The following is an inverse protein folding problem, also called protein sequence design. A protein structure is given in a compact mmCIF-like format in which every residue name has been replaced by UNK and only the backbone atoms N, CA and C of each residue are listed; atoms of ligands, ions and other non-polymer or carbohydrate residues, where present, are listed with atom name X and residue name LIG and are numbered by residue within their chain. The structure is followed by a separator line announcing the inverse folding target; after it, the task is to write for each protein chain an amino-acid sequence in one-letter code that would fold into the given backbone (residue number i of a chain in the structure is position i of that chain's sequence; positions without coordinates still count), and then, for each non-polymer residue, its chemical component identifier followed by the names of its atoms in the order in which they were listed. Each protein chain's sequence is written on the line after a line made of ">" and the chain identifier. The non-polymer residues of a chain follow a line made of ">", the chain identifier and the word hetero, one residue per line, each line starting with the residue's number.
data_IF_576619750638
#
_entry.id   IF_576619750638
#
_cell.length_a   1.000
_cell.length_b   1.000
_cell.length_c   1.000
_cell.angle_alpha   90.00
_cell.angle_beta   90.00
_cell.angle_gamma   90.00
#
_symmetry.space_group_name_H-M   'P 1'
#
loop_
_entity.id
_entity.type
_entity.pdbx_description
1 polymer ?
#
# COMPACT_ATOMS: atom_id res chain seq x y z
N UNK A 1 12.92 24.95 -29.91
CA UNK A 1 11.92 25.28 -29.93
C UNK A 1 10.14 24.86 -28.55
N UNK A 2 9.45 25.70 -28.43
CA UNK A 2 8.95 25.47 -27.70
C UNK A 2 7.33 25.44 -28.24
N UNK A 3 7.01 24.03 -27.65
CA UNK A 3 5.86 23.23 -28.25
C UNK A 3 4.84 23.66 -27.17
N UNK A 4 3.36 23.77 -27.47
CA UNK A 4 2.22 24.22 -26.67
C UNK A 4 1.72 22.88 -26.26
N UNK A 5 1.80 23.09 -24.81
CA UNK A 5 0.91 21.40 -24.82
C UNK A 5 -0.80 21.03 -25.06
N UNK A 6 -1.11 20.40 -25.94
CA UNK A 6 -2.07 20.16 -25.97
C UNK A 6 -3.29 19.55 -25.03
N UNK A 7 -3.99 20.18 -24.28
CA UNK A 7 -5.10 19.26 -23.10
C UNK A 7 -5.60 18.03 -23.76
N UNK A 8 -5.87 17.90 -25.16
CA UNK A 8 -6.68 16.98 -25.55
C UNK A 8 -6.05 15.55 -25.54
N UNK A 9 -5.13 15.28 -24.99
CA UNK A 9 -4.55 14.25 -24.80
C UNK A 9 -4.76 12.97 -23.34
N UNK A 10 -5.49 13.99 -22.34
CA UNK A 10 -6.15 13.42 -21.67
C UNK A 10 -7.56 12.64 -21.54
N UNK A 11 -8.19 12.48 -22.86
CA UNK A 11 -9.16 11.92 -22.92
C UNK A 11 -9.35 10.83 -23.79
N UNK A 12 -8.15 10.26 -23.91
CA UNK A 12 -7.18 9.45 -24.77
C UNK A 12 -7.55 8.06 -24.15
N UNK A 13 -8.34 6.79 -24.77
CA UNK A 13 -7.99 5.39 -24.50
C UNK A 13 -6.79 4.95 -24.79
N UNK A 14 -5.54 4.57 -23.84
CA UNK A 14 -4.60 4.00 -23.62
C UNK A 14 -4.57 2.30 -22.98
N UNK A 15 -4.39 1.39 -23.30
CA UNK A 15 -3.87 -0.07 -23.30
C UNK A 15 -2.69 -0.22 -22.48
N UNK A 16 -2.80 0.39 -21.53
CA UNK A 16 -1.32 0.35 -20.28
C UNK A 16 -1.67 -0.56 -19.34
N UNK A 17 -0.43 -1.51 -19.17
CA UNK A 17 -0.58 -2.35 -17.84
C UNK A 17 -0.05 -1.62 -16.32
N UNK A 18 -0.26 -1.93 -15.41
CA UNK A 18 0.22 -0.97 -13.86
C UNK A 18 1.38 -0.90 -13.35
N UNK A 19 1.82 -2.10 -14.08
CA UNK A 19 3.86 -2.23 -14.42
C UNK A 19 4.42 -1.68 -15.09
N UNK A 20 4.17 -1.06 -16.49
CA UNK A 20 4.74 -0.14 -17.10
C UNK A 20 4.34 1.27 -16.99
N UNK A 21 3.47 1.47 -15.69
CA UNK A 21 3.41 3.00 -15.19
C UNK A 21 4.36 3.60 -13.87
N UNK A 22 4.77 2.26 -13.52
CA UNK A 22 5.86 1.82 -12.09
C UNK A 22 7.24 2.26 -12.61
N UNK A 23 7.98 2.94 -12.93
CA UNK A 23 9.49 3.02 -12.76
C UNK A 23 10.33 2.12 -12.53
N UNK A 24 11.11 1.29 -13.20
CA UNK A 24 11.83 0.33 -12.29
C UNK A 24 12.92 0.53 -11.73
N UNK A 25 12.95 2.02 -11.36
CA UNK A 25 14.02 2.70 -10.54
C UNK A 25 13.18 3.08 -9.57
N UNK A 26 11.67 2.94 -9.42
CA UNK A 26 11.01 3.54 -8.37
C UNK A 26 11.55 3.09 -7.10
N UNK A 27 11.46 3.69 -5.66
CA UNK A 27 11.43 3.14 -4.50
C UNK A 27 10.70 1.96 -4.04
N UNK A 28 9.20 1.63 -4.66
CA UNK A 28 8.66 0.70 -3.66
C UNK A 28 9.05 -0.07 -4.56
N UNK A 29 9.35 -0.69 -6.16
CA UNK A 29 10.04 -1.54 -6.46
C UNK A 29 11.66 -2.32 -5.77
N UNK A 30 12.59 -1.30 -5.57
CA UNK A 30 13.78 -1.69 -4.41
C UNK A 30 12.70 -2.44 -3.25
N UNK A 31 11.66 -1.46 -2.83
CA UNK A 31 11.42 -2.61 -1.36
C UNK A 31 10.94 -4.05 -1.95
N UNK A 32 10.12 -4.04 -2.43
CA UNK A 32 9.09 -5.09 -2.84
C UNK A 32 10.82 -6.03 -3.26
N UNK A 33 11.33 -6.03 -3.75
CA UNK A 33 12.64 -6.57 -4.19
C UNK A 33 13.69 -6.80 -2.91
N UNK A 34 13.62 -5.93 -2.07
CA UNK A 34 14.50 -6.75 -0.68
C UNK A 34 13.73 -7.15 0.37
N UNK A 35 12.52 -7.46 0.39
CA UNK A 35 11.69 -7.73 1.37
C UNK A 35 10.85 -9.08 0.92
N UNK A 36 10.94 -9.42 1.60
CA UNK A 36 10.00 -11.33 1.41
C UNK A 36 9.38 -10.74 2.66
N UNK A 37 7.67 -10.63 2.62
CA UNK A 37 6.80 -10.27 2.88
C UNK A 37 5.68 -11.51 3.97
N UNK A 38 6.22 -12.87 2.83
CA UNK A 38 5.65 -13.60 3.82
C UNK A 38 6.00 -14.06 5.22
N UNK A 39 6.70 -13.82 5.67
CA UNK A 39 7.08 -14.08 7.45
C UNK A 39 6.14 -13.11 8.07
N UNK A 40 5.36 -12.47 7.63
CA UNK A 40 4.63 -11.52 8.50
C UNK A 40 3.01 -12.60 8.70
N UNK A 41 2.48 -13.21 7.84
CA UNK A 41 1.80 -14.31 8.63
C UNK A 41 1.55 -15.09 9.79
N UNK A 42 3.13 -15.57 9.81
CA UNK A 42 3.64 -16.65 10.52
C UNK A 42 3.93 -15.31 12.36
N UNK A 43 4.61 -14.32 12.02
CA UNK A 43 4.26 -13.46 13.46
C UNK A 43 2.70 -12.79 13.77
N UNK A 44 2.01 -12.69 12.55
CA UNK A 44 0.84 -12.33 13.01
C UNK A 44 -0.76 -13.35 13.57
N UNK A 45 -0.41 -14.65 13.03
CA UNK A 45 -1.13 -15.73 12.78
C UNK A 45 -2.03 -15.84 14.18
N UNK A 46 -1.08 -15.91 15.53
CA UNK A 46 -2.16 -15.34 16.27
C UNK A 46 -2.90 -14.48 17.05
N UNK A 47 -2.83 -13.66 16.25
CA UNK A 47 -3.72 -12.58 16.34
C UNK A 47 -5.42 -12.09 15.19
N UNK A 48 -4.82 -13.32 14.54
CA UNK A 48 -5.73 -13.19 13.14
C UNK A 48 -7.08 -14.60 13.76
N UNK A 49 -8.12 -13.95 13.77
CA UNK A 49 -8.94 -14.90 13.69
C UNK A 49 -9.86 -15.64 12.17
N UNK A 50 -9.27 -16.99 12.02
CA UNK A 50 -10.04 -17.62 10.84
C UNK A 50 -11.39 -17.54 11.24
N UNK A 51 -12.20 -17.34 12.02
CA UNK A 51 -13.65 -16.99 12.10
C UNK A 51 -14.37 -15.54 12.46
N UNK A 52 -15.27 -15.31 11.77
CA UNK A 52 -15.60 -13.42 11.65
C UNK A 52 -15.59 -12.78 10.96
N UNK A 53 -15.86 -11.40 10.92
CA UNK A 53 -16.02 -10.61 9.60
C UNK A 53 -14.18 -10.72 9.15
N UNK A 54 -14.43 -10.42 7.67
CA UNK A 54 -12.79 -10.36 7.62
C UNK A 54 -12.05 -9.13 7.58
N UNK A 55 -10.51 -9.59 8.00
CA UNK A 55 -9.99 -8.26 8.44
C UNK A 55 -9.10 -8.02 7.19
N UNK A 56 -8.21 -7.20 6.82
CA UNK A 56 -7.50 -6.56 6.00
C UNK A 56 -6.26 -7.54 6.25
N UNK A 57 -5.82 -8.01 4.79
CA UNK A 57 -4.81 -8.56 4.73
C UNK A 57 -3.32 -8.23 5.19
N UNK A 58 -3.09 -9.14 6.36
CA UNK A 58 -1.64 -8.75 7.13
C UNK A 58 -0.63 -7.78 6.34
N UNK A 59 0.06 -8.08 4.96
CA UNK A 59 1.15 -8.37 4.08
C UNK A 59 0.67 -6.96 4.21
N UNK A 60 -0.60 -6.57 3.19
CA UNK A 60 -1.22 -5.43 2.63
C UNK A 60 -0.87 -4.00 3.98
N UNK A 61 -1.31 -4.33 5.32
CA UNK A 61 -1.31 -3.50 6.46
C UNK A 61 0.19 -2.94 6.54
N UNK A 62 1.12 -4.03 6.33
CA UNK A 62 2.23 -3.82 6.76
C UNK A 62 2.89 -2.73 5.25
N UNK A 63 2.56 -3.62 4.26
CA UNK A 63 3.15 -2.65 3.18
C UNK A 63 2.45 -1.04 3.00
N UNK A 64 1.30 -0.58 3.63
CA UNK A 64 0.41 0.81 3.88
C UNK A 64 1.28 1.53 4.95
N UNK A 65 2.07 0.74 6.53
CA UNK A 65 3.01 1.59 7.03
C UNK A 65 4.71 1.48 6.50
N UNK A 66 4.92 0.60 5.18
CA UNK A 66 6.20 1.32 4.90
C UNK A 66 6.02 1.91 3.87
N UNK A 67 4.88 2.30 3.08
CA UNK A 67 4.31 3.94 2.00
C UNK A 67 4.71 4.87 3.08
N UNK A 68 3.64 4.32 4.20
CA UNK A 68 3.52 5.99 5.00
C UNK A 68 4.87 6.11 5.78
N UNK A 69 6.09 5.75 6.03
CA UNK A 69 7.33 5.79 6.85
C UNK A 69 8.04 5.80 5.45
N UNK A 70 7.99 5.60 4.06
CA UNK A 70 9.41 6.12 3.68
C UNK A 70 9.01 7.28 2.49
N UNK A 71 7.71 7.10 2.31
CA UNK A 71 7.47 8.83 1.88
C UNK A 71 6.90 9.76 3.02
N UNK A 72 6.77 10.00 4.24
CA UNK A 72 6.49 10.58 5.24
C UNK A 72 4.88 11.10 5.51
N UNK A 73 3.85 10.17 5.13
CA UNK A 73 2.72 10.44 5.46
C UNK A 73 2.31 10.27 6.71
N UNK A 74 1.45 11.66 7.45
CA UNK A 74 1.14 11.75 8.43
C UNK A 74 0.35 10.92 9.04
N UNK A 75 -0.43 10.72 8.05
CA UNK A 75 -1.61 9.81 8.49
C UNK A 75 -2.28 8.32 7.93
N UNK A 76 -2.62 7.43 8.05
CA UNK A 76 -3.13 6.18 7.54
C UNK A 76 -4.61 6.46 6.43
N UNK A 77 -5.73 7.64 7.18
CA UNK A 77 -6.53 7.56 6.44
C UNK A 77 -5.78 8.42 5.20
N UNK A 78 -4.81 9.41 5.22
CA UNK A 78 -4.23 10.16 4.32
C UNK A 78 -3.77 9.08 2.97
N UNK A 79 -2.80 7.93 3.57
CA UNK A 79 -2.20 6.97 3.07
C UNK A 79 -3.15 6.65 2.45
N UNK A 80 -4.73 5.97 2.53
CA UNK A 80 -4.84 4.89 1.82
C UNK A 80 -5.90 5.87 0.97
N UNK A 81 -6.19 7.24 0.91
CA UNK A 81 -6.55 8.54 0.02
C UNK A 81 -5.36 8.45 -1.30
N UNK A 82 -4.00 8.49 -1.03
CA UNK A 82 -3.01 8.53 -1.83
C UNK A 82 -3.02 7.53 -2.39
N UNK A 83 -3.21 5.98 -1.96
CA UNK A 83 -3.38 4.62 -2.17
C UNK A 83 -4.51 4.72 -3.65
N UNK A 84 -5.62 5.28 -3.69
CA UNK A 84 -6.71 5.34 -4.44
C UNK A 84 -6.25 6.16 -5.77
N UNK A 85 -5.24 7.44 -5.79
CA UNK A 85 -5.43 8.03 -6.78
C UNK A 85 -3.57 7.67 -7.11
N UNK A 86 -2.21 6.98 -6.58
CA UNK A 86 -0.71 6.66 -6.74
C UNK A 86 -1.01 5.87 -7.41
N UNK A 87 -0.80 5.57 -8.84
CA UNK A 87 -0.56 3.77 -9.31
C UNK A 87 0.78 3.23 -8.64
N UNK A 88 1.84 3.69 -8.36
CA UNK A 88 3.29 3.07 -7.75
C UNK A 88 2.82 2.57 -6.33
N UNK A 89 1.69 2.95 -5.76
CA UNK A 89 1.36 2.87 -4.28
C UNK A 89 0.28 1.52 -4.35
N UNK A 90 -0.42 1.29 -5.52
CA UNK A 90 -1.17 0.41 -6.02
C UNK A 90 -0.85 -0.66 -6.60
N UNK A 91 0.52 -0.15 -7.46
CA UNK A 91 1.33 -1.47 -7.76
C UNK A 91 2.03 -2.34 -6.34
N UNK A 92 2.73 -1.58 -5.49
CA UNK A 92 3.27 -2.11 -4.12
C UNK A 92 2.21 -2.93 -3.21
N UNK A 93 0.92 -2.55 -3.37
CA UNK A 93 0.19 -3.28 -3.08
C UNK A 93 -0.20 -4.01 -3.45
N UNK A 94 -0.30 -4.51 -4.88
CA UNK A 94 -0.76 -5.47 -5.90
C UNK A 94 -1.88 -5.22 -5.84
N UNK A 95 -2.65 -4.39 -6.15
CA UNK A 95 -3.93 -3.94 -6.55
C UNK A 95 -3.68 -3.59 -8.15
N UNK A 96 -4.87 -4.18 -8.30
CA UNK A 96 -5.45 -3.55 -9.75
C UNK A 96 -6.14 -2.12 -10.06
N UNK A 97 -5.82 -1.77 -11.14
CA UNK A 97 -6.80 -0.17 -11.21
C UNK A 97 -8.38 -0.19 -11.20
N UNK A 98 -9.27 -1.65 -10.91
CA UNK A 98 -10.39 -1.40 -10.84
C UNK A 98 -10.87 -2.07 -9.28
N UNK A 99 -9.99 -2.81 -8.77
CA UNK A 99 -9.64 -2.82 -7.25
C UNK A 99 -10.13 -1.52 -6.34
N UNK A 100 -11.06 -2.73 -5.55
CA UNK A 100 -11.14 -1.89 -4.22
C UNK A 100 -9.80 -1.70 -3.22
N UNK A 101 -9.28 -1.03 -3.11
CA UNK A 101 -8.35 -0.34 -1.83
C UNK A 101 -9.31 -0.53 -0.08
N UNK A 102 -8.73 -0.79 0.63
CA UNK A 102 -9.03 -1.12 1.72
C UNK A 102 -9.60 0.10 2.28
N UNK A 103 -11.12 -0.29 2.59
CA UNK A 103 -11.62 1.12 3.68
C UNK A 103 -11.12 1.54 4.46
N UNK A 104 -11.47 3.24 4.37
CA UNK A 104 -10.49 4.09 5.76
C UNK A 104 -10.83 4.10 6.69
N UNK A 105 -9.62 4.03 7.81
CA UNK A 105 -9.81 2.93 9.34
C UNK A 105 -11.02 4.20 10.18
N UNK A 106 -12.35 4.01 9.75
CA UNK A 106 -13.05 4.50 10.45
C UNK A 106 -13.85 3.36 11.32
N UNK A 107 -13.56 1.92 11.01
CA UNK A 107 -14.16 1.09 11.92
C UNK A 107 -12.88 0.56 12.65
N UNK A 108 -13.51 0.70 14.12
CA UNK A 108 -12.28 0.76 15.48
C UNK A 108 -11.01 -0.15 15.05
N UNK A 109 -11.65 -1.58 14.46
CA UNK A 109 -10.85 -3.20 14.24
C UNK A 109 -9.45 -2.31 13.23
N UNK A 110 -9.49 -1.58 12.18
CA UNK A 110 -8.58 -1.22 11.10
C UNK A 110 -7.18 -0.69 12.03
N UNK A 111 -7.87 0.16 12.65
CA UNK A 111 -7.04 1.04 13.35
C UNK A 111 -6.05 0.17 14.59
N UNK A 112 -6.64 -0.51 14.92
CA UNK A 112 -6.18 -1.63 16.24
C UNK A 112 -5.31 -2.57 15.83
N UNK A 113 -6.06 -3.36 14.51
CA UNK A 113 -4.92 -4.18 13.57
C UNK A 113 -3.30 -3.25 13.32
N UNK A 114 -3.59 -2.10 12.75
CA UNK A 114 -2.60 -1.11 12.67
C UNK A 114 -1.84 -1.10 13.38
N UNK A 115 -2.10 -0.84 14.70
CA UNK A 115 -1.28 -0.57 15.91
C UNK A 115 -0.84 -1.68 16.50
N UNK A 116 -1.64 -2.94 16.24
CA UNK A 116 -0.82 -4.42 17.09
C UNK A 116 0.00 -4.81 16.47
N UNK A 117 -0.07 -4.83 14.27
CA UNK A 117 0.92 -4.69 13.82
C UNK A 117 2.33 -3.74 13.91
N UNK A 118 1.86 -2.13 14.28
CA UNK A 118 3.04 -1.50 14.15
C UNK A 118 3.89 -2.03 15.77
N UNK A 119 3.09 -2.25 17.08
CA UNK A 119 3.65 -2.57 18.12
C UNK A 119 4.44 -4.07 17.83
N UNK A 120 3.87 -4.56 16.74
CA UNK A 120 4.60 -6.01 16.71
C UNK A 120 5.74 -5.62 16.16
N UNK A 121 5.71 -4.80 15.04
CA UNK A 121 7.00 -4.51 14.18
C UNK A 121 8.40 -3.21 14.84
N UNK A 122 7.67 -3.09 15.98
CA UNK A 122 8.66 -1.91 16.73
C UNK A 122 9.36 -2.67 17.86
N UNK A 123 8.44 -4.24 18.28
CA UNK A 123 9.07 -5.06 19.20
C UNK A 123 10.29 -6.08 18.74
N UNK A 124 10.31 -5.74 17.14
CA UNK A 124 11.06 -6.82 16.43
C UNK A 124 12.07 -5.97 15.44
N UNK A 125 12.08 -4.28 15.95
CA UNK A 125 12.98 -4.07 15.51
C UNK A 125 13.17 -3.62 14.15
N UNK A 126 12.17 -3.85 13.39
CA UNK A 126 12.10 -4.12 11.94
C UNK A 126 12.10 -2.57 11.68
N UNK A 127 10.78 -1.26 12.33
CA UNK A 127 10.76 -0.45 11.88
C UNK A 127 11.41 0.86 13.29
N UNK A 128 12.32 1.08 13.28
CA UNK A 128 13.00 2.49 13.65
C UNK A 128 12.45 3.45 13.89
#
# INVERSE_FOLDING_TARGET
>A
MLSKHDSILRDQLEMITLDQLVPSNHLVRKIEAAIDFSFIYELVKDMYSEVGRPSIDPIILVKLTFIQYTFGIRSMRKTIEEVETNMAYRWFLGYGFHDKVPPTPGSGKIMNDALKIQTCLNRFSIVS
#
